data_IF_740509783359
#
_entry.id   IF_740509783359
#
_cell.length_a   1.000
_cell.length_b   1.000
_cell.length_c   1.000
_cell.angle_alpha   90.00
_cell.angle_beta   90.00
_cell.angle_gamma   90.00
#
_symmetry.space_group_name_H-M   'P 1'
#
loop_
_entity.id
_entity.type
_entity.pdbx_description
1 polymer ?
#
# COMPACT_ATOMS: atom_id res chain seq x y z
N UNK A 1 -15.12 -19.30 9.97
CA UNK A 1 -14.36 -18.13 10.83
C UNK A 1 -16.03 -16.96 11.06
N UNK A 2 -16.16 -16.39 11.70
CA UNK A 2 -17.46 -15.90 11.26
C UNK A 2 -17.65 -14.44 11.32
N UNK A 3 -18.46 -13.72 10.51
CA UNK A 3 -18.58 -12.25 10.09
C UNK A 3 -18.01 -11.06 10.74
N UNK A 4 -18.20 -11.24 12.40
CA UNK A 4 -18.49 -10.58 13.28
C UNK A 4 -16.73 -9.73 13.76
N UNK A 5 -16.07 -11.23 12.75
CA UNK A 5 -14.26 -10.47 13.33
C UNK A 5 -14.09 -9.41 12.15
N UNK A 6 -14.54 -8.90 11.63
CA UNK A 6 -14.15 -8.08 9.97
C UNK A 6 -14.53 -6.78 10.51
N UNK A 7 -15.29 -6.59 11.19
CA UNK A 7 -15.63 -5.00 11.98
C UNK A 7 -14.76 -5.06 13.05
N UNK A 8 -13.17 -5.67 13.65
CA UNK A 8 -13.06 -5.60 14.55
C UNK A 8 -13.04 -3.82 15.18
N UNK A 9 -13.65 -3.35 16.33
CA UNK A 9 -13.10 -1.95 16.77
C UNK A 9 -11.77 -1.91 16.69
N UNK A 10 -10.72 -2.52 16.50
CA UNK A 10 -9.47 -2.38 16.34
C UNK A 10 -9.13 -1.69 15.23
N UNK A 11 -9.40 -1.92 14.46
CA UNK A 11 -9.32 -1.04 13.01
C UNK A 11 -9.40 0.07 12.90
N UNK A 12 -11.04 0.63 13.31
CA UNK A 12 -11.17 1.76 13.43
C UNK A 12 -10.43 2.66 14.72
N UNK A 13 -10.17 1.62 15.99
CA UNK A 13 -8.55 2.51 16.94
C UNK A 13 -7.76 3.31 16.35
N UNK A 14 -7.14 2.12 15.56
CA UNK A 14 -5.54 1.82 14.79
C UNK A 14 -5.57 3.39 13.71
N UNK A 15 -6.29 3.00 13.03
CA UNK A 15 -6.60 4.32 12.52
C UNK A 15 -7.26 6.11 12.82
N UNK A 16 -7.99 5.62 13.65
CA UNK A 16 -7.79 7.20 14.10
C UNK A 16 -7.26 7.70 15.07
N UNK A 17 -5.92 6.53 15.46
CA UNK A 17 -4.60 6.92 16.11
C UNK A 17 -3.50 7.06 15.42
N UNK A 18 -3.82 7.25 13.92
CA UNK A 18 -2.57 7.25 13.08
C UNK A 18 -3.30 8.48 12.07
N UNK A 19 -2.46 10.20 12.68
CA UNK A 19 -2.86 11.02 11.72
C UNK A 19 -2.00 11.06 10.54
N UNK A 20 -2.62 10.70 9.58
CA UNK A 20 -2.52 11.35 7.50
C UNK A 20 -2.57 12.16 7.50
N UNK A 21 -1.99 12.83 6.50
CA UNK A 21 -2.58 14.03 5.96
C UNK A 21 -3.66 13.21 4.43
N UNK A 22 -4.73 14.33 4.34
CA UNK A 22 -5.65 13.65 3.25
C UNK A 22 -5.17 14.67 1.99
N UNK A 23 -4.83 13.49 1.05
CA UNK A 23 -4.50 14.01 -0.04
C UNK A 23 -4.88 13.53 -1.66
N UNK A 24 -4.57 14.31 -3.06
CA UNK A 24 -5.24 13.27 -3.96
C UNK A 24 -3.98 12.01 -4.20
N UNK A 25 -4.86 11.01 -4.04
CA UNK A 25 -3.70 9.48 -3.87
C UNK A 25 -4.62 9.05 -4.89
N UNK A 26 -3.57 8.00 -5.95
CA UNK A 26 -3.78 6.94 -6.93
C UNK A 26 -4.87 5.75 -6.21
N UNK A 27 -4.94 5.55 -4.79
CA UNK A 27 -5.80 4.35 -4.27
C UNK A 27 -5.02 3.24 -4.94
N UNK A 28 -4.28 2.93 -6.16
CA UNK A 28 -4.06 1.40 -6.75
C UNK A 28 -2.23 1.52 -7.33
N UNK A 29 -1.57 1.93 -6.59
CA UNK A 29 -0.26 1.84 -7.00
C UNK A 29 0.52 0.46 -7.17
N UNK A 30 0.14 -0.50 -7.87
CA UNK A 30 0.39 -1.62 -8.19
C UNK A 30 1.47 -1.81 -9.35
N UNK A 31 1.81 -2.93 -9.67
CA UNK A 31 3.19 -2.83 -11.02
C UNK A 31 2.32 -2.50 -11.96
N UNK A 32 1.34 -3.05 -12.56
CA UNK A 32 0.51 -2.68 -13.82
C UNK A 32 0.34 -1.27 -14.17
N UNK A 33 0.21 -0.70 -13.08
CA UNK A 33 -0.30 0.79 -13.24
C UNK A 33 1.15 2.03 -13.17
N UNK A 34 1.93 1.27 -13.67
CA UNK A 34 3.73 2.17 -13.43
C UNK A 34 4.34 1.24 -14.55
N UNK A 35 4.46 2.56 -15.50
CA UNK A 35 5.24 2.42 -17.08
C UNK A 35 6.25 3.22 -16.99
N UNK A 36 6.63 2.13 -17.76
CA UNK A 36 8.08 2.89 -17.64
C UNK A 36 8.13 3.62 -19.46
N UNK A 37 8.84 4.81 -19.32
CA UNK A 37 8.69 6.01 -20.33
C UNK A 37 9.76 5.28 -21.30
N UNK A 38 9.49 5.01 -22.84
CA UNK A 38 10.76 4.80 -24.09
C UNK A 38 10.92 5.61 -24.18
N UNK A 39 12.15 5.92 -24.29
CA UNK A 39 13.04 7.27 -24.76
C UNK A 39 13.52 8.06 -23.59
N UNK A 40 13.69 8.00 -22.64
CA UNK A 40 13.56 8.63 -21.14
C UNK A 40 14.89 8.83 -20.65
N UNK A 41 15.99 8.26 -21.54
CA UNK A 41 17.72 8.09 -20.97
C UNK A 41 18.34 9.38 -20.72
N UNK A 42 17.72 10.48 -21.28
CA UNK A 42 18.22 11.30 -20.58
C UNK A 42 16.81 12.86 -19.65
N UNK A 43 16.18 11.96 -19.49
CA UNK A 43 15.00 12.90 -18.56
C UNK A 43 15.30 12.26 -17.26
N UNK A 44 14.68 13.11 -15.95
CA UNK A 44 14.56 12.39 -14.55
C UNK A 44 13.20 11.66 -14.59
N UNK A 45 12.29 12.34 -15.51
CA UNK A 45 11.03 11.32 -15.40
C UNK A 45 11.09 10.31 -16.56
N UNK A 46 11.13 9.26 -16.01
CA UNK A 46 11.03 7.80 -16.38
C UNK A 46 10.04 6.97 -16.44
N UNK A 47 9.21 7.20 -15.22
CA UNK A 47 8.03 6.72 -14.58
C UNK A 47 6.75 7.45 -14.79
N UNK A 48 5.78 6.41 -15.60
CA UNK A 48 4.58 7.34 -15.16
C UNK A 48 3.33 6.68 -14.66
N UNK A 49 2.82 7.28 -13.54
CA UNK A 49 1.54 6.72 -13.25
C UNK A 49 0.25 6.59 -13.99
N UNK A 50 -0.36 5.73 -14.19
CA UNK A 50 -1.63 5.50 -15.22
C UNK A 50 -2.79 4.80 -14.57
N UNK A 51 -4.19 4.46 -15.08
CA UNK A 51 -5.32 4.28 -14.58
C UNK A 51 -5.52 4.82 -13.05
N UNK A 52 -5.95 5.63 -13.10
CA UNK A 52 -6.73 6.43 -11.64
C UNK A 52 -8.82 6.44 -11.78
N UNK A 53 -8.69 5.12 -11.92
CA UNK A 53 -9.92 4.51 -11.66
C UNK A 53 -10.64 4.02 -10.15
N UNK A 54 -9.43 4.02 -8.84
CA UNK A 54 -9.65 4.10 -7.81
C UNK A 54 -9.17 5.73 -7.05
N UNK A 55 -8.77 6.52 -8.15
CA UNK A 55 -8.10 7.91 -7.56
C UNK A 55 -8.80 8.76 -6.92
N UNK A 56 -8.95 9.12 -5.90
CA UNK A 56 -9.37 9.69 -4.92
C UNK A 56 -8.71 10.64 -3.80
N UNK A 57 -9.53 11.95 -3.12
CA UNK A 57 -9.10 12.08 -1.66
C UNK A 57 -9.00 11.19 -0.96
N UNK A 58 -7.24 10.41 -0.36
CA UNK A 58 -7.18 9.35 0.48
C UNK A 58 -5.81 10.03 1.71
N UNK A 59 -6.44 9.56 2.75
CA UNK A 59 -5.11 9.30 3.38
C UNK A 59 -3.89 8.90 2.86
N UNK A 60 -2.78 9.71 2.63
CA UNK A 60 -1.45 9.79 2.32
C UNK A 60 -0.83 7.76 2.76
N UNK A 61 -0.72 7.54 4.11
CA UNK A 61 -0.79 6.64 4.47
C UNK A 61 -1.28 5.27 3.83
N UNK A 62 -3.00 5.39 3.16
CA UNK A 62 -3.34 4.23 2.46
C UNK A 62 -2.59 4.07 1.27
N UNK A 63 -1.91 4.91 0.52
CA UNK A 63 -1.42 4.76 -1.10
C UNK A 63 -0.10 4.36 -0.94
N UNK A 64 0.83 4.61 0.04
CA UNK A 64 1.63 4.31 0.55
C UNK A 64 2.32 2.93 0.92
N UNK A 65 1.09 2.64 1.95
CA UNK A 65 0.99 1.49 2.71
C UNK A 65 0.32 0.37 1.48
N UNK A 66 -0.45 0.68 0.42
CA UNK A 66 -0.87 -0.13 -0.34
C UNK A 66 0.10 -0.28 -1.65
N UNK A 67 0.88 0.82 -2.09
CA UNK A 67 2.11 0.73 -2.53
C UNK A 67 3.14 -0.91 -2.15
N UNK A 68 3.58 -0.82 -1.43
CA UNK A 68 4.22 -1.46 -0.02
C UNK A 68 3.26 -2.54 0.03
N UNK A 69 2.34 -2.61 0.08
CA UNK A 69 1.40 -4.02 -0.07
C UNK A 69 1.71 -4.74 -1.53
N UNK A 70 1.95 -4.27 -2.18
CA UNK A 70 1.73 -4.69 -3.70
C UNK A 70 2.90 -5.32 -4.00
N UNK A 71 4.33 -5.28 -3.39
CA UNK A 71 5.52 -6.08 -3.51
C UNK A 71 5.32 -7.51 -3.28
N UNK A 72 4.46 -7.68 -2.51
CA UNK A 72 4.11 -9.27 -2.22
C UNK A 72 3.38 -9.74 -2.73
N UNK A 73 2.72 -9.25 -4.14
CA UNK A 73 1.82 -10.07 -5.16
C UNK A 73 2.60 -9.78 -6.06
N UNK A 74 2.38 -10.84 -6.96
CA UNK A 74 3.09 -11.19 -8.25
C UNK A 74 1.93 -11.41 -9.19
N UNK A 75 1.57 -10.92 -10.30
CA UNK A 75 0.20 -11.03 -11.10
C UNK A 75 0.99 -11.71 -12.15
N UNK A 76 2.25 -11.69 -12.72
CA UNK A 76 2.42 -12.15 -13.69
C UNK A 76 2.37 -13.98 -13.92
N UNK A 77 0.92 -14.37 -13.71
CA UNK A 77 1.41 -16.04 -13.23
C UNK A 77 0.71 -16.68 -14.58
N UNK A 78 0.67 -17.90 -15.47
CA UNK A 78 0.14 -18.19 -16.21
C UNK A 78 -0.73 -19.35 -15.74
N UNK A 79 -0.70 -19.64 -14.73
CA UNK A 79 -1.72 -20.72 -14.09
C UNK A 79 -2.39 -20.58 -12.43
N UNK A 80 -3.32 -20.63 -12.80
CA UNK A 80 -4.07 -20.47 -11.13
C UNK A 80 -3.58 -20.43 -10.28
N UNK A 81 -4.04 -19.45 -9.35
CA UNK A 81 -5.13 -18.47 -9.39
C UNK A 81 -4.78 -17.43 -9.92
N UNK A 82 -3.42 -17.17 -10.73
CA UNK A 82 -3.26 -16.04 -11.65
C UNK A 82 -2.90 -15.26 -10.65
N UNK A 83 -2.28 -15.60 -9.56
CA UNK A 83 -1.08 -14.90 -9.04
C UNK A 83 -0.50 -14.86 -7.88
N UNK A 84 0.91 -15.16 -7.20
CA UNK A 84 1.56 -15.54 -6.12
C UNK A 84 1.56 -14.38 -4.80
N UNK A 85 1.36 -14.61 -3.88
CA UNK A 85 2.02 -13.89 -2.79
C UNK A 85 2.90 -14.43 -2.11
N UNK A 86 4.08 -13.31 -1.57
CA UNK A 86 5.10 -13.56 -0.57
C UNK A 86 5.55 -12.71 0.60
N UNK A 87 4.38 -12.75 1.50
CA UNK A 87 5.03 -11.65 3.07
C UNK A 87 6.24 -11.38 3.07
N UNK A 88 7.48 -12.23 2.47
CA UNK A 88 8.78 -11.71 3.27
C UNK A 88 8.97 -10.70 1.88
N UNK A 89 8.44 -10.35 0.89
CA UNK A 89 9.25 -9.78 -0.04
C UNK A 89 8.20 -8.07 0.44
N UNK A 90 7.55 -8.00 1.53
CA UNK A 90 7.12 -6.68 2.19
C UNK A 90 8.35 -5.89 2.34
N UNK A 91 8.53 -4.48 2.20
CA UNK A 91 9.79 -3.84 1.94
C UNK A 91 10.02 -4.24 3.35
N UNK A 92 11.19 -3.56 3.40
CA UNK A 92 12.19 -3.71 4.85
C UNK A 92 12.28 -2.40 5.28
N UNK A 93 11.95 -1.53 6.83
CA UNK A 93 12.26 -1.07 7.31
C UNK A 93 13.45 0.24 6.29
N UNK A 94 14.34 -0.07 5.77
CA UNK A 94 15.28 0.25 5.38
C UNK A 94 14.77 1.14 3.68
N UNK A 95 14.03 0.13 3.15
CA UNK A 95 13.59 0.59 1.94
C UNK A 95 12.44 1.47 1.80
N UNK A 96 11.45 1.03 3.07
CA UNK A 96 10.52 1.99 3.21
C UNK A 96 11.20 3.41 3.86
N UNK A 97 11.99 3.62 4.08
CA UNK A 97 13.19 4.60 4.84
C UNK A 97 13.61 5.37 3.57
N UNK A 98 14.16 4.47 2.23
CA UNK A 98 14.38 5.42 1.18
C UNK A 98 13.20 6.33 0.45
N UNK A 99 12.27 5.24 0.58
CA UNK A 99 10.98 5.81 -0.29
C UNK A 99 10.34 6.88 0.01
N UNK A 100 10.21 7.12 1.40
CA UNK A 100 9.91 8.08 2.45
C UNK A 100 10.44 9.15 2.32
N UNK A 101 12.21 8.63 2.14
CA UNK A 101 13.34 10.19 2.28
C UNK A 101 12.97 10.61 0.62
N UNK A 102 12.99 9.90 -0.42
CA UNK A 102 12.81 10.62 -1.84
C UNK A 102 11.52 11.12 -1.97
N UNK A 103 10.32 10.98 -1.39
CA UNK A 103 9.24 11.39 -1.43
C UNK A 103 9.37 12.83 -0.50
N UNK A 104 9.39 12.43 0.55
CA UNK A 104 10.11 13.86 1.11
C UNK A 104 10.78 14.95 0.74
N UNK A 105 11.66 14.63 -0.02
CA UNK A 105 12.79 15.27 -1.17
C UNK A 105 12.19 16.21 -1.97
N UNK A 106 11.36 15.69 -2.82
CA UNK A 106 10.59 15.91 -3.50
C UNK A 106 9.41 17.24 -3.22
N UNK A 107 8.75 16.94 -1.75
CA UNK A 107 8.26 18.13 -1.25
C UNK A 107 9.24 19.34 -0.85
N UNK A 108 10.12 18.75 -0.31
CA UNK A 108 10.86 19.88 0.12
C UNK A 108 11.91 21.08 -0.39
N UNK A 109 11.45 20.86 -1.85
CA UNK A 109 11.96 21.77 -3.01
C UNK A 109 11.80 23.39 -3.03
N UNK A 110 11.31 23.73 -2.01
CA UNK A 110 11.06 25.14 -0.98
C UNK A 110 11.20 25.83 0.16
N UNK A 111 11.62 24.77 1.33
CA UNK A 111 11.66 25.36 2.39
C UNK A 111 12.41 24.76 3.27
N UNK A 112 12.85 25.99 4.21
CA UNK A 112 14.37 25.73 5.62
C UNK A 112 14.96 24.61 6.31
N UNK A 113 16.24 24.76 7.03
CA UNK A 113 17.14 23.96 7.40
C UNK A 113 16.17 23.56 8.12
N UNK A 114 15.79 22.22 7.92
CA UNK A 114 15.33 21.09 9.10
C UNK A 114 16.33 20.40 10.00
N UNK A 115 16.17 20.34 11.22
CA UNK A 115 17.11 19.49 12.09
C UNK A 115 17.13 18.38 11.75
N UNK A 116 18.31 17.23 12.41
CA UNK A 116 18.23 15.64 11.97
C UNK A 116 16.98 15.00 12.83
N UNK A 117 17.05 16.24 14.24
CA UNK A 117 15.58 15.23 15.19
C UNK A 117 14.35 14.86 14.47
N UNK A 118 14.19 16.43 13.67
CA UNK A 118 12.95 16.41 13.45
C UNK A 118 12.53 15.34 11.82
N UNK A 119 14.08 15.26 11.40
CA UNK A 119 13.97 14.23 10.14
C UNK A 119 13.61 13.09 10.82
N UNK A 120 14.11 12.80 11.01
CA UNK A 120 14.28 11.48 12.27
C UNK A 120 13.14 10.85 12.62
N UNK A 121 12.44 12.22 13.45
CA UNK A 121 10.88 12.30 14.18
C UNK A 121 9.50 11.93 13.27
N UNK A 122 10.05 12.57 12.05
CA UNK A 122 9.46 12.48 10.81
C UNK A 122 9.05 11.58 9.89
N UNK A 123 10.15 10.56 10.12
CA UNK A 123 10.94 9.13 9.23
C UNK A 123 10.00 8.35 9.91
N UNK A 124 9.71 8.48 11.29
CA UNK A 124 9.71 7.22 12.27
C UNK A 124 8.17 7.33 12.52
N UNK A 125 7.44 8.93 12.40
CA UNK A 125 5.67 8.93 12.20
C UNK A 125 5.21 8.60 10.65
N UNK A 126 5.74 8.55 9.66
CA UNK A 126 5.72 8.14 8.39
C UNK A 126 5.56 6.56 8.27
N UNK A 127 6.34 5.67 8.54
CA UNK A 127 6.90 4.96 8.99
C UNK A 127 5.83 4.23 9.65
N UNK A 128 5.34 4.82 10.54
CA UNK A 128 3.76 4.15 11.42
C UNK A 128 2.99 4.08 10.49
N UNK A 129 2.58 5.20 10.05
CA UNK A 129 1.44 5.98 9.20
C UNK A 129 1.50 4.51 8.11
N UNK A 130 2.15 4.65 7.49
CA UNK A 130 2.01 3.71 5.59
C UNK A 130 1.67 2.47 6.48
N UNK A 131 2.52 1.34 7.67
CA UNK A 131 2.59 -0.03 8.40
C UNK A 131 1.08 -0.32 8.95
N UNK A 132 0.54 1.00 9.25
CA UNK A 132 -0.77 0.50 9.97
C UNK A 132 -1.93 1.19 8.74
N UNK A 133 -1.82 1.99 7.79
CA UNK A 133 -2.69 2.00 6.96
C UNK A 133 -2.23 0.54 5.57
N UNK A 134 -1.04 -0.03 5.73
CA UNK A 134 -1.26 -1.35 4.74
C UNK A 134 -2.42 -2.33 5.10
N UNK A 135 -2.29 -2.56 6.74
CA UNK A 135 -3.87 -3.17 7.07
C UNK A 135 -4.67 -2.74 6.64
N UNK A 136 -5.07 -1.46 6.36
CA UNK A 136 -6.33 -1.01 5.86
C UNK A 136 -6.28 -1.42 4.04
N UNK A 137 -5.38 -1.23 3.67
CA UNK A 137 -4.91 -2.07 2.42
C UNK A 137 -5.68 -3.65 2.22
N UNK A 138 -4.76 -4.18 2.94
CA UNK A 138 -5.76 -5.88 2.76
C UNK A 138 -6.49 -5.93 2.82
N UNK A 139 -7.06 -5.02 4.11
CA UNK A 139 -8.61 -5.45 4.81
C UNK A 139 -9.77 -5.09 3.35
N UNK A 140 -9.34 -3.54 2.30
CA UNK A 140 -10.15 -3.20 1.59
C UNK A 140 -10.13 -4.14 0.29
N UNK A 141 -8.36 -4.54 -0.14
CA UNK A 141 -9.05 -5.62 -1.64
C UNK A 141 -9.16 -6.50 -1.29
N UNK A 142 -9.38 -7.09 0.33
CA UNK A 142 -9.66 -8.54 0.70
C UNK A 142 -10.86 -8.58 0.90
N UNK A 143 -11.82 -7.66 1.19
CA UNK A 143 -13.57 -7.46 0.67
C UNK A 143 -13.45 -7.31 -0.80
N UNK A 144 -13.12 -6.65 -1.50
CA UNK A 144 -13.38 -6.23 -3.13
C UNK A 144 -13.20 -7.55 -4.00
N UNK A 145 -11.84 -8.65 -3.08
CA UNK A 145 -11.82 -9.21 -4.11
C UNK A 145 -13.17 -10.74 -3.77
N UNK A 146 -13.68 -10.62 -2.17
CA UNK A 146 -15.00 -11.44 -2.28
C UNK A 146 -15.75 -10.70 -2.84
N UNK A 147 -16.35 -9.46 -2.97
CA UNK A 147 -17.14 -9.14 -4.17
C UNK A 147 -17.09 -9.21 -5.76
N UNK A 148 -15.57 -9.47 -5.84
CA UNK A 148 -15.22 -9.90 -7.86
C UNK A 148 -15.53 -11.27 -7.83
N UNK A 149 -15.48 -11.86 -6.79
CA UNK A 149 -15.38 -13.36 -6.81
C UNK A 149 -17.14 -13.56 -7.47
N UNK A 150 -18.28 -12.79 -7.17
CA UNK A 150 -19.08 -12.90 -7.77
C UNK A 150 -19.81 -12.11 -8.84
N UNK A 151 -18.96 -11.21 -9.23
CA UNK A 151 -19.60 -9.69 -10.24
C UNK A 151 -18.18 -10.00 -11.87
N UNK A 152 -17.13 -10.05 -11.56
CA UNK A 152 -16.60 -10.51 -12.38
C UNK A 152 -16.49 -11.27 -13.28
N UNK A 153 -15.76 -11.54 -14.96
CA UNK A 153 -15.75 -11.88 -15.87
C UNK A 153 -14.31 -12.39 -16.05
N UNK A 154 -13.37 -11.61 -15.70
CA UNK A 154 -11.86 -12.64 -15.40
C UNK A 154 -11.74 -13.25 -15.08
N UNK A 155 -10.85 -14.27 -15.13
CA UNK A 155 -10.74 -15.90 -14.82
C UNK A 155 -9.23 -15.47 -13.86
N UNK A 156 -9.91 -15.53 -12.19
CA UNK A 156 -8.45 -15.04 -11.51
C UNK A 156 -9.24 -15.49 -10.11
N UNK A 157 -8.34 -16.20 -9.46
CA UNK A 157 -8.62 -16.77 -7.94
C UNK A 157 -8.72 -15.57 -7.30
N UNK A 158 -9.76 -15.46 -7.34
CA UNK A 158 -10.55 -14.43 -6.20
C UNK A 158 -10.96 -14.42 -4.77
N UNK A 159 -11.26 -15.06 -4.45
CA UNK A 159 -11.36 -16.41 -3.01
C UNK A 159 -10.07 -16.48 -2.58
N UNK A 160 -8.64 -17.15 -3.31
CA UNK A 160 -7.73 -16.96 -2.82
C UNK A 160 -6.65 -16.20 -2.54
N UNK A 161 -7.35 -15.35 -3.73
CA UNK A 161 -6.78 -13.79 -3.15
C UNK A 161 -7.18 -13.11 -2.17
N UNK A 162 -8.56 -13.51 -1.57
CA UNK A 162 -9.06 -12.66 -0.32
C UNK A 162 -8.64 -13.39 0.80
N UNK A 163 -8.24 -15.02 1.03
CA UNK A 163 -7.71 -15.59 1.80
C UNK A 163 -6.49 -15.08 2.23
N UNK A 164 -5.63 -14.96 1.38
CA UNK A 164 -4.14 -13.76 0.76
C UNK A 164 -4.03 -12.71 1.39
N UNK A 165 -5.09 -11.81 1.00
CA UNK A 165 -4.86 -10.48 1.95
C UNK A 165 -5.60 -10.36 3.32
N UNK A 166 -6.18 -11.24 4.11
CA UNK A 166 -6.66 -11.54 4.96
C UNK A 166 -5.58 -12.05 5.85
N UNK A 167 -4.55 -13.08 5.28
CA UNK A 167 -4.07 -13.81 6.59
C UNK A 167 -2.91 -12.46 6.59
N UNK A 168 -2.27 -12.03 5.49
CA UNK A 168 -1.50 -10.65 5.42
C UNK A 168 -1.50 -9.77 6.76
N UNK A 169 -3.25 -9.18 6.43
CA UNK A 169 -3.67 -8.62 7.44
C UNK A 169 -3.31 -9.02 8.64
N UNK A 170 -4.02 -10.48 9.05
CA UNK A 170 -3.76 -10.83 10.58
C UNK A 170 -2.03 -11.40 11.03
N UNK A 171 -0.95 -11.64 9.96
CA UNK A 171 0.29 -11.48 10.45
C UNK A 171 0.89 -10.24 10.56
N UNK A 172 0.61 -9.66 9.56
CA UNK A 172 1.29 -7.99 10.28
C UNK A 172 0.75 -7.09 10.90
N UNK A 173 -1.09 -7.83 11.62
CA UNK A 173 -1.10 -7.12 12.69
C UNK A 173 -0.47 -7.87 13.83
N UNK A 174 0.31 -8.32 13.85
CA UNK A 174 0.68 -9.02 15.43
C UNK A 174 1.70 -8.58 15.56
N UNK A 175 2.84 -7.52 14.59
CA UNK A 175 3.52 -7.13 14.19
C UNK A 175 3.66 -5.56 14.77
N UNK A 176 2.60 -5.02 14.46
CA UNK A 176 2.18 -3.46 14.98
C UNK A 176 1.67 -3.80 16.61
N UNK A 177 2.15 -3.61 17.32
CA UNK A 177 2.36 -3.27 18.66
C UNK A 177 0.92 -2.56 19.00
N UNK A 178 -0.07 -2.79 19.09
CA UNK A 178 -0.91 -1.97 19.50
C UNK A 178 -2.18 -3.67 20.63
#
# INVERSE_FOLDING_TARGET
MTLTVIFSPFFRSVLQATPSPVVFCHNDCQEGNLLLLDNAENSDQKLMLIDFEYSSYNFRGFDFGNHFCEWMYDYNCDEYPFFKADIKKYPTKMQQLHFIRAYNAELQNDCEDIDEKQIAKMEEQMLEEVNRYALASHFFWGLWSIIQARISTIEFGYLEYAVARFETYFEQKRHLSV
#
